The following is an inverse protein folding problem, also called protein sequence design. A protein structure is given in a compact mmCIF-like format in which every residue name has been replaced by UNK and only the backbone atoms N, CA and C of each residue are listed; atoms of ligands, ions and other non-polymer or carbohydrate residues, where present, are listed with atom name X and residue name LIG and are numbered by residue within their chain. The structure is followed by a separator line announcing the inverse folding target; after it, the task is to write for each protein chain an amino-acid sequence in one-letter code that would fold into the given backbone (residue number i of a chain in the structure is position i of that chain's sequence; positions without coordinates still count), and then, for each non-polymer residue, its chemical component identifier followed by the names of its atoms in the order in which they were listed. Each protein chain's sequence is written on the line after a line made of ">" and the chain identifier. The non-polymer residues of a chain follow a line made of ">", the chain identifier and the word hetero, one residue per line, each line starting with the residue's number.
data_IF_201788726783
#
_entry.id   IF_201788726783
#
_cell.length_a   1.000
_cell.length_b   1.000
_cell.length_c   1.000
_cell.angle_alpha   90.00
_cell.angle_beta   90.00
_cell.angle_gamma   90.00
#
_symmetry.space_group_name_H-M   'P 1'
#
loop_
_entity.id
_entity.type
_entity.pdbx_description
1 polymer ?
#
# COMPACT_ATOMS: atom_id res chain seq x y z
N UNK A 1 -7.55 -16.15 -8.55
CA UNK A 1 -8.40 -15.76 -7.70
C UNK A 1 -7.46 -15.68 -6.33
N UNK A 2 -7.08 -13.95 -5.83
CA UNK A 2 -5.93 -13.55 -5.12
C UNK A 2 -7.24 -13.72 -3.94
N UNK A 3 -6.74 -15.07 -2.76
CA UNK A 3 -7.63 -14.54 -1.11
C UNK A 3 -6.74 -13.30 -0.74
N UNK A 4 -7.51 -12.31 -0.17
CA UNK A 4 -7.29 -11.07 0.36
C UNK A 4 -6.71 -11.55 1.74
N UNK A 5 -5.78 -11.98 2.13
CA UNK A 5 -5.27 -12.42 3.35
C UNK A 5 -5.60 -11.26 4.50
N UNK A 6 -6.54 -11.38 5.35
CA UNK A 6 -7.10 -11.01 6.49
C UNK A 6 -5.90 -9.98 6.54
N UNK A 7 -5.73 -8.20 7.13
CA UNK A 7 -4.80 -7.75 7.05
C UNK A 7 -5.35 -7.48 8.37
N UNK A 8 -4.21 -7.68 9.51
CA UNK A 8 -4.48 -7.34 10.78
C UNK A 8 -5.54 -5.89 11.01
N UNK A 9 -6.64 -5.57 12.16
CA UNK A 9 -7.09 -4.67 12.73
C UNK A 9 -5.63 -4.09 13.02
N UNK A 10 -5.68 -2.72 12.28
CA UNK A 10 -4.50 -1.67 12.88
C UNK A 10 -5.01 -0.49 14.13
N UNK A 11 -4.71 -0.20 15.19
CA UNK A 11 -5.01 0.83 16.10
C UNK A 11 -5.09 2.13 15.00
N UNK A 12 -6.12 2.51 15.84
CA UNK A 12 -7.52 3.90 15.07
C UNK A 12 -5.80 5.00 15.01
N UNK A 13 -4.75 4.79 15.24
CA UNK A 13 -3.54 6.17 15.20
C UNK A 13 -2.56 5.43 13.73
N UNK A 14 -2.86 4.49 12.83
CA UNK A 14 -2.10 3.64 12.33
C UNK A 14 -3.19 3.42 10.73
N UNK A 15 -2.63 3.87 9.80
CA UNK A 15 -3.01 3.37 8.80
C UNK A 15 -2.67 2.51 7.39
N UNK A 16 -3.09 1.68 6.83
CA UNK A 16 -2.20 1.38 5.46
C UNK A 16 -2.06 2.45 4.31
N UNK A 17 -1.09 2.49 3.85
CA UNK A 17 -0.34 3.23 2.91
C UNK A 17 0.25 2.21 1.37
N UNK A 18 -0.31 2.92 0.23
CA UNK A 18 -0.18 1.71 -0.90
C UNK A 18 1.26 2.89 -1.31
N UNK A 19 2.37 1.74 -2.27
CA UNK A 19 3.08 2.71 -2.80
C UNK A 19 3.23 1.62 -3.96
N UNK A 20 3.68 2.63 -4.80
CA UNK A 20 4.42 2.50 -6.29
C UNK A 20 5.47 2.18 -6.44
N UNK A 21 6.47 1.22 -6.60
CA UNK A 21 8.07 1.26 -6.78
C UNK A 21 7.91 1.44 -8.09
N UNK A 22 8.37 2.82 -8.89
CA UNK A 22 9.12 3.34 -10.39
C UNK A 22 9.95 3.41 -9.93
N UNK A 23 10.69 2.22 -10.51
CA UNK A 23 12.29 2.35 -10.94
C UNK A 23 13.45 2.26 -9.29
N UNK A 24 12.65 2.08 -8.11
CA UNK A 24 13.66 2.41 -7.00
C UNK A 24 12.71 3.52 -6.73
N UNK A 25 12.07 4.61 -7.46
CA UNK A 25 10.92 5.50 -6.47
C UNK A 25 9.81 5.25 -6.19
N UNK A 26 9.42 5.02 -4.55
CA UNK A 26 8.04 4.70 -3.83
C UNK A 26 7.12 6.07 -4.01
N UNK A 27 6.19 5.42 -5.10
CA UNK A 27 5.24 7.03 -5.19
C UNK A 27 4.15 6.91 -4.35
N UNK A 28 3.20 7.36 -3.72
CA UNK A 28 2.20 7.16 -2.59
C UNK A 28 0.92 7.20 -3.98
N UNK A 29 0.49 5.80 -3.85
CA UNK A 29 -0.68 5.82 -4.49
C UNK A 29 -2.36 6.20 -3.86
N UNK A 30 -1.96 6.36 -2.00
CA UNK A 30 -2.98 6.36 -0.93
C UNK A 30 -2.87 5.80 -0.47
N UNK A 31 -4.24 6.03 1.22
CA UNK A 31 -4.07 5.65 2.14
C UNK A 31 -5.64 4.34 2.30
N UNK A 32 -4.92 3.10 2.32
CA UNK A 32 -6.16 1.94 2.67
C UNK A 32 -6.81 2.29 3.85
N UNK A 33 -8.34 2.86 3.66
CA UNK A 33 -9.08 3.00 4.85
C UNK A 33 -10.12 1.34 4.66
N UNK A 34 -10.64 1.58 6.39
CA UNK A 34 -10.89 0.23 6.46
C UNK A 34 -12.11 -0.61 5.61
N UNK A 35 -12.62 0.70 5.53
CA UNK A 35 -13.79 1.22 4.43
C UNK A 35 -13.89 0.45 2.92
N UNK A 36 -12.46 0.64 3.07
CA UNK A 36 -12.26 0.60 1.43
C UNK A 36 -11.27 -0.75 0.83
N UNK A 37 -11.78 -1.42 2.00
CA UNK A 37 -11.22 -2.85 1.47
C UNK A 37 -11.77 -3.71 -0.19
N UNK A 38 -12.87 -2.83 -0.67
CA UNK A 38 -12.91 -2.73 -2.07
C UNK A 38 -12.23 -2.53 -3.09
N UNK A 39 -11.03 -3.40 -3.60
CA UNK A 39 -10.37 -3.15 -4.70
C UNK A 39 -10.01 -1.70 -5.05
N UNK A 40 -9.06 -1.17 -4.85
CA UNK A 40 -8.71 -0.07 -5.24
C UNK A 40 -8.29 0.04 -6.81
N UNK A 41 -9.20 0.78 -8.03
CA UNK A 41 -8.45 0.35 -9.22
C UNK A 41 -7.33 1.83 -8.84
N UNK A 42 -5.68 0.80 -9.14
CA UNK A 42 -4.73 1.76 -8.69
C UNK A 42 -4.63 2.16 -10.51
N UNK A 43 -4.80 3.47 -10.91
CA UNK A 43 -4.40 4.13 -11.87
C UNK A 43 -3.20 3.84 -12.73
N UNK A 44 -2.55 3.46 -11.89
CA UNK A 44 -0.72 3.71 -12.92
C UNK A 44 0.31 2.91 -12.57
N UNK A 45 -0.55 1.66 -12.26
CA UNK A 45 0.30 0.39 -12.33
C UNK A 45 1.07 -0.44 -13.85
N UNK A 46 0.78 0.29 -14.94
CA UNK A 46 1.61 0.29 -16.12
C UNK A 46 3.17 0.58 -15.94
N UNK A 47 3.67 0.92 -15.03
CA UNK A 47 5.19 1.72 -15.30
C UNK A 47 5.65 0.82 -13.57
N UNK A 48 4.72 0.35 -13.04
CA UNK A 48 5.38 -0.19 -11.63
C UNK A 48 5.54 -1.42 -11.75
N UNK A 49 7.36 -1.82 -10.79
CA UNK A 49 7.25 -2.61 -11.01
C UNK A 49 7.11 -3.55 -9.78
N UNK A 50 6.62 -2.83 -8.84
CA UNK A 50 5.67 -3.42 -7.13
C UNK A 50 5.43 -2.36 -7.20
N UNK A 51 4.44 -3.05 -6.06
CA UNK A 51 3.42 -2.61 -4.99
C UNK A 51 4.08 -2.40 -3.99
N UNK A 52 4.02 -1.63 -3.54
CA UNK A 52 4.27 -1.48 -1.66
C UNK A 52 3.03 -1.33 -0.60
N UNK A 53 2.82 -1.91 0.71
CA UNK A 53 1.80 -1.87 1.44
C UNK A 53 2.43 -1.92 2.94
N UNK A 54 2.40 -0.55 3.44
CA UNK A 54 3.16 -0.05 4.57
C UNK A 54 1.97 0.49 5.77
N UNK A 55 2.53 -0.18 6.87
CA UNK A 55 1.60 0.60 7.98
C UNK A 55 2.31 1.83 7.88
N UNK A 56 1.64 2.91 8.05
CA UNK A 56 1.56 4.46 8.27
C UNK A 56 0.74 5.11 9.58
N UNK A 57 1.65 6.41 9.87
CA UNK A 57 0.59 6.88 11.22
C UNK A 57 -0.84 7.20 10.02
N UNK A 58 -1.36 7.53 10.70
CA UNK A 58 -3.02 7.86 10.53
C UNK A 58 -2.96 9.65 9.78
N UNK A 59 -3.38 9.70 8.64
CA UNK A 59 -3.40 10.63 8.07
C UNK A 59 -2.13 10.11 6.46
N UNK A 60 -1.21 9.21 6.64
CA UNK A 60 -0.36 8.66 5.56
C UNK A 60 1.21 9.55 6.06
N UNK A 61 1.76 9.02 5.17
CA UNK A 61 2.85 9.21 5.36
C UNK A 61 3.90 9.90 3.74
N UNK A 62 4.68 10.97 3.68
CA UNK A 62 5.47 11.48 2.77
C UNK A 62 6.60 10.57 1.75
N UNK A 63 7.06 9.57 2.82
CA UNK A 63 7.93 8.79 2.33
C UNK A 63 7.31 7.48 2.87
N UNK A 64 7.74 6.32 2.22
CA UNK A 64 7.96 5.32 2.63
C UNK A 64 8.20 4.12 3.82
N UNK A 65 7.54 3.90 4.49
CA UNK A 65 8.25 3.19 5.50
C UNK A 65 8.20 2.07 5.32
N UNK A 66 9.74 1.87 4.60
CA UNK A 66 9.83 -0.02 4.03
C UNK A 66 9.93 -0.49 4.87
N UNK A 67 10.28 -0.35 6.52
CA UNK A 67 10.70 -0.94 7.33
C UNK A 67 9.29 -1.97 7.74
N UNK A 68 8.02 -1.15 7.24
CA UNK A 68 7.03 -1.65 7.98
C UNK A 68 5.98 -1.78 6.72
N UNK A 69 6.64 -2.50 6.04
CA UNK A 69 6.43 -3.17 4.67
C UNK A 69 5.64 -4.24 5.18
N UNK A 70 4.02 -4.78 4.97
CA UNK A 70 3.15 -5.89 4.89
C UNK A 70 3.00 -6.73 4.03
N UNK A 71 2.97 -6.07 2.97
CA UNK A 71 2.88 -6.51 1.52
C UNK A 71 3.33 -6.34 0.61
N UNK A 72 4.08 -6.94 -0.25
CA UNK A 72 4.87 -6.89 -1.24
C UNK A 72 3.95 -7.17 -2.63
N UNK A 73 3.57 -6.80 -3.54
CA UNK A 73 3.40 -7.24 -4.79
C UNK A 73 3.97 -6.69 -5.91
N UNK A 74 5.49 -8.18 -6.49
CA UNK A 74 6.02 -7.86 -7.52
C UNK A 74 5.34 -7.57 -8.77
N UNK A 75 5.12 -6.79 -10.06
CA UNK A 75 3.87 -6.52 -10.76
C UNK A 75 5.22 -7.08 -12.41
N UNK A 76 5.13 -8.43 -12.48
CA UNK A 76 5.68 -9.12 -13.87
C UNK A 76 4.91 -8.89 -14.98
#
# INVERSE_FOLDING_TARGET
>A
MIDVVSLPELPEEQCYQIWADLQGEMVSLGILNETDRKLMNLPYAENALALNITIEPKGGNTVASVENSVAEITLH
#
